data_IF_834814672737
#
_entry.id   IF_834814672737
#
_cell.length_a   1.000
_cell.length_b   1.000
_cell.length_c   1.000
_cell.angle_alpha   90.00
_cell.angle_beta   90.00
_cell.angle_gamma   90.00
#
_symmetry.space_group_name_H-M   'P 1'
#
loop_
_entity.id
_entity.type
_entity.pdbx_description
1 polymer ?
#
# COMPACT_ATOMS: atom_id res chain seq x y z
N UNK A 1 41.68 -4.65 32.84
CA UNK A 1 40.91 -4.38 31.61
C UNK A 1 39.64 -3.23 31.29
N UNK A 2 38.87 -2.93 32.11
CA UNK A 2 37.99 -1.59 31.62
C UNK A 2 38.40 -0.24 31.55
N UNK A 3 39.07 0.27 32.42
CA UNK A 3 39.62 1.17 32.14
C UNK A 3 40.64 1.96 30.98
N UNK A 4 41.27 0.40 30.45
CA UNK A 4 41.98 1.15 28.98
C UNK A 4 41.26 0.93 27.73
N UNK A 5 40.00 0.00 28.11
CA UNK A 5 38.81 0.53 26.79
C UNK A 5 38.36 1.83 26.98
N UNK A 6 38.04 2.54 27.83
CA UNK A 6 37.49 3.91 27.72
C UNK A 6 38.37 4.80 27.13
N UNK A 7 39.75 4.56 27.41
CA UNK A 7 40.70 5.54 27.05
C UNK A 7 41.24 5.28 25.07
N UNK A 8 40.80 4.04 24.78
CA UNK A 8 40.78 4.08 23.64
C UNK A 8 39.71 4.70 22.51
N UNK A 9 38.68 4.92 23.28
CA UNK A 9 37.17 5.16 23.05
C UNK A 9 37.63 6.74 23.25
N UNK A 10 38.34 7.23 23.92
CA UNK A 10 38.22 8.72 23.82
C UNK A 10 39.03 9.23 22.84
N UNK A 11 40.45 8.69 22.31
CA UNK A 11 40.94 8.85 21.31
C UNK A 11 40.49 8.83 20.08
N UNK A 12 39.46 8.16 19.99
CA UNK A 12 38.24 8.03 18.13
C UNK A 12 37.87 9.20 18.25
N UNK A 13 38.47 10.59 17.93
CA UNK A 13 38.25 11.60 17.47
C UNK A 13 36.57 11.57 16.53
N UNK A 14 35.55 11.58 17.01
CA UNK A 14 34.46 11.99 16.07
C UNK A 14 34.93 12.50 14.93
N UNK A 15 35.13 12.07 13.45
CA UNK A 15 34.89 12.75 12.50
C UNK A 15 34.48 14.18 12.38
N UNK A 16 34.56 15.33 12.97
CA UNK A 16 33.52 16.28 12.62
C UNK A 16 33.01 16.94 11.25
N UNK A 17 32.01 17.04 10.94
CA UNK A 17 31.60 17.11 10.09
C UNK A 17 32.25 18.41 9.30
N UNK A 18 32.99 17.88 8.36
CA UNK A 18 33.68 19.25 7.60
C UNK A 18 32.18 20.63 7.29
N UNK A 19 33.78 21.92 8.31
CA UNK A 19 32.94 23.07 7.79
C UNK A 19 32.56 23.75 6.65
N UNK A 20 31.56 24.47 6.57
CA UNK A 20 31.11 24.54 5.13
C UNK A 20 32.41 25.19 3.65
N UNK A 21 33.27 25.67 4.51
CA UNK A 21 34.59 26.47 3.91
C UNK A 21 35.33 25.29 3.64
N UNK A 22 35.32 24.59 3.80
CA UNK A 22 36.12 23.00 3.70
C UNK A 22 35.49 22.22 2.73
N UNK A 23 34.17 21.98 2.44
CA UNK A 23 33.42 22.15 1.65
C UNK A 23 33.65 22.25 0.50
N UNK A 24 33.33 23.71 0.42
CA UNK A 24 33.75 24.91 -0.79
C UNK A 24 34.97 24.63 -1.03
N UNK A 25 35.88 24.85 -0.23
CA UNK A 25 37.69 24.43 -1.26
C UNK A 25 37.69 23.05 -1.38
N UNK A 26 37.05 21.81 -0.97
CA UNK A 26 37.37 20.37 -1.54
C UNK A 26 36.24 20.81 -3.20
N UNK A 27 35.37 21.40 -3.09
CA UNK A 27 34.55 22.10 -4.33
C UNK A 27 35.70 22.55 -5.85
N UNK A 28 35.85 23.59 -4.66
CA UNK A 28 37.00 24.40 -5.84
C UNK A 28 38.04 24.11 -6.55
N UNK A 29 38.79 22.69 -5.47
CA UNK A 29 40.00 22.29 -5.77
C UNK A 29 39.46 20.88 -7.31
N UNK A 30 38.09 19.76 -7.37
CA UNK A 30 37.54 20.02 -7.69
C UNK A 30 37.03 20.27 -9.22
N UNK A 31 36.66 21.53 -9.15
CA UNK A 31 36.65 22.11 -9.97
C UNK A 31 37.75 22.39 -11.08
N UNK A 32 39.30 22.76 -10.19
CA UNK A 32 40.34 23.31 -11.16
C UNK A 32 40.82 21.92 -11.51
N UNK A 33 40.62 20.91 -10.71
CA UNK A 33 41.19 19.61 -11.80
C UNK A 33 40.55 18.67 -12.52
N UNK A 34 39.29 19.03 -13.20
CA UNK A 34 37.93 18.33 -14.06
C UNK A 34 38.19 18.68 -15.06
N UNK A 35 39.01 19.57 -15.55
CA UNK A 35 39.72 20.20 -17.11
C UNK A 35 40.73 19.42 -17.50
N UNK A 36 41.37 18.42 -16.97
CA UNK A 36 42.94 17.26 -17.57
C UNK A 36 42.17 17.31 -19.28
N UNK A 37 42.46 17.42 -20.49
CA UNK A 37 41.98 17.11 -21.65
C UNK A 37 41.80 15.52 -21.51
N UNK A 38 40.55 15.28 -22.29
CA UNK A 38 39.86 14.23 -22.02
C UNK A 38 40.93 13.33 -22.92
N UNK A 39 41.23 11.77 -22.69
CA UNK A 39 42.26 11.19 -22.74
C UNK A 39 41.67 10.54 -24.29
N UNK A 40 42.64 10.68 -25.65
CA UNK A 40 42.72 10.39 -27.06
C UNK A 40 42.09 8.78 -27.08
N UNK A 41 40.99 8.96 -27.92
CA UNK A 41 40.16 7.63 -28.12
C UNK A 41 41.31 6.22 -28.10
N UNK A 42 42.62 6.64 -29.00
CA UNK A 42 43.22 5.55 -29.00
C UNK A 42 43.56 5.05 -27.29
N UNK A 43 44.39 6.23 -26.73
CA UNK A 43 44.19 6.05 -25.43
C UNK A 43 43.48 5.26 -24.36
N UNK A 44 42.39 5.46 -24.51
CA UNK A 44 41.34 4.25 -23.84
C UNK A 44 41.19 3.37 -24.17
N UNK A 45 41.50 2.87 -26.03
CA UNK A 45 41.51 1.47 -27.09
C UNK A 45 42.55 0.85 -26.03
N UNK A 46 44.16 1.43 -25.48
CA UNK A 46 45.07 0.79 -25.18
C UNK A 46 44.99 0.12 -24.11
N UNK A 47 44.38 1.34 -22.81
CA UNK A 47 44.33 0.99 -21.74
C UNK A 47 43.06 -0.30 -21.41
N UNK A 48 41.68 0.10 -22.58
CA UNK A 48 40.86 -1.05 -22.61
C UNK A 48 42.17 -2.54 -23.15
N UNK A 49 42.97 -2.82 -23.81
CA UNK A 49 43.65 -3.72 -24.60
C UNK A 49 44.55 -4.14 -23.69
N UNK A 50 45.14 -3.46 -22.63
CA UNK A 50 46.29 -3.65 -21.53
C UNK A 50 44.85 -4.42 -20.26
N UNK A 51 44.06 -4.17 -20.07
CA UNK A 51 42.73 -4.24 -18.96
C UNK A 51 42.41 -6.21 -19.91
N UNK A 52 42.04 -5.97 -20.97
CA UNK A 52 41.65 -7.23 -21.58
C UNK A 52 42.74 -8.20 -21.28
N UNK A 53 43.98 -7.76 -21.35
CA UNK A 53 45.19 -8.86 -21.17
C UNK A 53 45.44 -9.31 -20.11
N UNK A 54 44.74 -8.49 -18.96
CA UNK A 54 45.36 -8.77 -17.71
C UNK A 54 44.44 -9.77 -17.21
N UNK A 55 42.49 -9.54 -17.38
CA UNK A 55 41.64 -10.10 -17.18
C UNK A 55 41.83 -11.49 -17.80
N UNK A 56 42.33 -12.06 -19.18
CA UNK A 56 42.92 -12.78 -19.51
C UNK A 56 44.09 -14.01 -19.01
N UNK A 57 45.00 -12.99 -18.45
CA UNK A 57 46.05 -13.94 -17.38
C UNK A 57 45.37 -14.21 -16.37
N UNK A 58 44.53 -13.81 -15.63
CA UNK A 58 44.71 -14.30 -14.15
C UNK A 58 43.07 -14.64 -14.32
N UNK A 59 43.07 -15.19 -15.37
CA UNK A 59 41.42 -15.80 -15.63
C UNK A 59 41.40 -17.45 -15.72
N UNK A 60 42.51 -18.05 -14.66
CA UNK A 60 42.67 -20.00 -15.09
C UNK A 60 42.77 -20.23 -14.06
N UNK A 61 42.19 -20.63 -12.80
CA UNK A 61 42.18 -21.21 -11.74
C UNK A 61 41.26 -22.44 -12.37
N UNK A 62 41.50 -23.74 -12.36
CA UNK A 62 41.05 -24.92 -13.08
C UNK A 62 39.35 -24.86 -12.39
N UNK A 63 39.86 -24.55 -10.91
CA UNK A 63 38.65 -24.99 -10.12
C UNK A 63 37.36 -24.06 -10.35
N UNK A 64 37.45 -22.96 -10.92
CA UNK A 64 36.38 -21.39 -10.90
C UNK A 64 35.94 -21.89 -12.30
N UNK A 65 36.73 -22.64 -13.61
CA UNK A 65 36.18 -23.13 -14.90
C UNK A 65 35.23 -24.21 -14.72
N UNK A 66 35.53 -25.17 -13.70
CA UNK A 66 34.49 -26.45 -13.59
C UNK A 66 33.06 -25.98 -13.01
N UNK A 67 33.50 -24.94 -11.89
CA UNK A 67 32.70 -24.29 -11.65
C UNK A 67 31.65 -23.79 -12.01
N UNK A 68 31.86 -22.90 -13.27
CA UNK A 68 31.24 -21.69 -13.87
C UNK A 68 30.42 -23.18 -14.78
N UNK A 69 30.83 -24.55 -15.82
CA UNK A 69 30.30 -25.09 -16.80
C UNK A 69 29.25 -25.96 -15.84
N UNK A 70 29.31 -26.16 -14.47
CA UNK A 70 28.70 -27.10 -13.15
C UNK A 70 27.48 -26.61 -13.67
N UNK A 71 27.75 -24.62 -13.12
CA UNK A 71 26.60 -24.00 -13.11
C UNK A 71 25.53 -24.08 -14.37
N UNK A 72 26.58 -23.65 -15.67
CA UNK A 72 26.28 -24.14 -17.25
C UNK A 72 25.08 -25.03 -17.39
N UNK A 73 25.48 -26.10 -16.65
CA UNK A 73 25.03 -27.63 -16.83
C UNK A 73 23.23 -27.55 -15.92
N UNK A 74 23.55 -27.27 -15.05
CA UNK A 74 22.50 -27.02 -13.93
C UNK A 74 21.57 -25.96 -14.78
N UNK A 75 21.87 -25.22 -15.02
CA UNK A 75 20.62 -24.37 -15.93
C UNK A 75 20.11 -25.07 -16.70
N UNK A 76 21.16 -25.67 -17.58
CA UNK A 76 20.87 -26.52 -18.72
C UNK A 76 19.45 -27.58 -18.45
N UNK A 77 19.69 -28.25 -17.55
CA UNK A 77 19.19 -29.36 -16.64
C UNK A 77 17.56 -28.80 -16.21
N UNK A 78 17.55 -27.28 -15.93
CA UNK A 78 16.86 -26.85 -15.14
C UNK A 78 15.66 -26.86 -15.92
N UNK A 79 16.02 -25.87 -17.24
CA UNK A 79 15.60 -25.18 -18.35
C UNK A 79 14.48 -26.34 -18.86
N UNK A 80 15.48 -27.84 -18.95
CA UNK A 80 14.74 -29.35 -19.61
C UNK A 80 13.91 -29.76 -18.69
N UNK A 81 14.21 -29.45 -17.38
CA UNK A 81 12.79 -29.78 -16.34
C UNK A 81 11.43 -29.18 -16.66
N UNK A 82 11.64 -27.79 -16.55
CA UNK A 82 10.56 -26.69 -16.70
C UNK A 82 9.95 -26.97 -18.28
N UNK A 83 10.65 -27.68 -19.54
CA UNK A 83 9.68 -27.97 -20.91
C UNK A 83 9.12 -29.22 -20.82
N UNK A 84 9.63 -30.12 -19.78
CA UNK A 84 9.10 -31.07 -19.45
C UNK A 84 7.26 -31.38 -18.64
N UNK A 85 7.89 -30.25 -17.84
CA UNK A 85 6.42 -30.00 -16.58
C UNK A 85 5.59 -29.18 -17.34
N UNK A 86 5.81 -28.42 -18.96
CA UNK A 86 4.84 -27.67 -19.52
C UNK A 86 3.56 -28.65 -19.60
N UNK A 87 2.36 -28.47 -19.13
CA UNK A 87 1.44 -29.60 -19.67
C UNK A 87 1.05 -29.41 -20.89
N UNK A 88 0.96 -31.04 -21.94
CA UNK A 88 1.00 -30.95 -23.17
C UNK A 88 -0.65 -30.60 -23.10
N UNK A 89 -0.82 -29.19 -23.28
CA UNK A 89 -2.31 -28.45 -23.77
C UNK A 89 -1.94 -28.55 -25.43
N UNK A 90 -2.26 -29.38 -25.89
CA UNK A 90 -2.77 -28.97 -27.58
C UNK A 90 -2.55 -27.80 -28.06
N UNK A 91 -1.92 -27.53 -28.95
CA UNK A 91 -1.35 -25.82 -29.00
C UNK A 91 -2.43 -25.68 -30.48
N UNK A 92 -3.82 -25.06 -29.81
CA UNK A 92 -3.93 -23.64 -30.19
C UNK A 92 -3.12 -22.64 -29.93
N UNK A 93 -2.78 -21.62 -30.44
CA UNK A 93 -1.21 -20.63 -30.45
C UNK A 93 -0.09 -20.57 -29.52
N UNK A 94 0.55 -21.41 -30.67
CA UNK A 94 2.08 -21.76 -30.59
C UNK A 94 2.29 -20.34 -30.33
N UNK A 95 3.21 -19.90 -29.75
CA UNK A 95 3.81 -18.74 -29.79
C UNK A 95 5.17 -18.95 -28.85
N UNK A 96 6.28 -19.75 -29.81
CA UNK A 96 7.73 -19.56 -29.56
C UNK A 96 8.08 -18.00 -29.85
N UNK A 97 8.94 -17.55 -29.08
CA UNK A 97 9.67 -16.59 -29.24
C UNK A 97 10.83 -16.16 -30.16
N UNK A 98 10.72 -17.28 -30.79
CA UNK A 98 11.76 -17.69 -31.80
C UNK A 98 11.64 -17.27 -33.26
N UNK A 99 10.05 -17.45 -33.59
CA UNK A 99 9.53 -17.86 -34.77
C UNK A 99 8.14 -16.36 -35.24
N UNK A 100 8.42 -14.82 -34.64
CA UNK A 100 7.59 -13.96 -35.24
C UNK A 100 8.13 -13.52 -36.52
N UNK A 101 7.43 -13.12 -37.49
CA UNK A 101 7.96 -12.90 -38.58
C UNK A 101 8.00 -11.85 -38.65
N UNK A 102 9.20 -10.86 -38.90
CA UNK A 102 10.51 -9.79 -38.31
C UNK A 102 8.97 -8.44 -38.73
N UNK A 103 8.41 -8.69 -39.90
CA UNK A 103 7.40 -7.54 -39.69
C UNK A 103 6.58 -7.57 -38.83
N UNK A 104 5.97 -8.57 -38.73
CA UNK A 104 4.62 -8.58 -37.86
C UNK A 104 5.46 -8.26 -36.32
N UNK A 105 6.46 -8.35 -36.22
CA UNK A 105 6.87 -7.80 -34.66
C UNK A 105 6.72 -6.67 -35.18
N UNK A 106 7.53 -5.44 -36.04
CA UNK A 106 7.48 -4.48 -36.18
C UNK A 106 6.23 -3.50 -36.38
N UNK A 107 4.82 -4.55 -36.84
CA UNK A 107 3.90 -3.89 -36.66
C UNK A 107 2.99 -4.05 -35.09
N UNK A 108 3.51 -5.48 -34.73
CA UNK A 108 2.84 -5.14 -33.02
C UNK A 108 3.50 -3.49 -32.65
N UNK A 109 4.72 -3.32 -32.77
CA UNK A 109 5.69 -2.40 -31.98
C UNK A 109 4.91 -0.98 -32.43
N UNK A 110 4.85 -0.75 -33.53
CA UNK A 110 4.21 0.18 -34.21
C UNK A 110 2.72 0.14 -33.61
N UNK A 111 1.98 -0.40 -33.72
CA UNK A 111 0.22 -0.59 -32.83
C UNK A 111 0.80 0.05 -31.74
N UNK A 112 1.42 -0.80 -31.08
CA UNK A 112 1.79 -0.61 -29.15
C UNK A 112 2.14 0.65 -28.69
N UNK A 113 3.03 1.47 -29.83
CA UNK A 113 3.83 3.03 -29.92
C UNK A 113 2.66 4.00 -30.23
N UNK A 114 1.75 3.00 -31.10
CA UNK A 114 0.41 4.42 -31.78
C UNK A 114 -0.91 4.03 -30.41
N UNK A 115 -0.88 3.34 -29.42
CA UNK A 115 -1.70 2.84 -28.98
C UNK A 115 -1.15 3.79 -27.45
N UNK A 116 0.02 3.73 -26.99
CA UNK A 116 0.55 4.69 -25.88
C UNK A 116 0.73 5.96 -26.05
N UNK A 117 0.39 6.61 -27.66
CA UNK A 117 0.46 7.66 -28.30
C UNK A 117 -1.37 8.52 -28.10
N UNK A 118 -2.02 7.88 -28.08
CA UNK A 118 -3.34 7.76 -27.89
C UNK A 118 -3.82 8.10 -26.91
N UNK A 119 -3.44 7.10 -25.55
CA UNK A 119 -3.44 7.48 -24.40
C UNK A 119 -3.06 8.84 -23.74
N UNK A 120 -1.75 9.11 -24.20
CA UNK A 120 -1.17 10.11 -23.50
C UNK A 120 -1.87 11.18 -24.49
N UNK A 121 -2.73 11.32 -25.59
CA UNK A 121 -3.61 12.23 -26.13
C UNK A 121 -4.69 12.85 -25.42
N UNK A 122 -5.05 11.19 -24.95
CA UNK A 122 -6.54 11.17 -24.16
C UNK A 122 -6.07 11.65 -22.73
N UNK A 123 -5.10 11.29 -21.83
CA UNK A 123 -5.20 12.30 -20.93
C UNK A 123 -4.23 13.29 -20.89
N UNK A 124 -3.45 13.83 -22.07
CA UNK A 124 -3.78 15.35 -21.94
C UNK A 124 -4.65 16.43 -22.03
N UNK A 125 -5.37 15.51 -22.59
CA UNK A 125 -6.89 16.33 -22.85
C UNK A 125 -8.23 16.22 -21.51
N UNK A 126 -7.88 15.23 -20.86
CA UNK A 126 -8.07 14.74 -18.94
C UNK A 126 -7.62 16.40 -18.33
N UNK A 127 -6.95 16.41 -18.32
CA UNK A 127 -5.39 17.13 -17.73
C UNK A 127 -5.93 18.61 -18.37
N UNK A 128 -6.44 18.88 -19.18
CA UNK A 128 -6.92 20.27 -19.96
C UNK A 128 -8.42 20.62 -19.47
N UNK A 129 -9.24 19.57 -19.55
CA UNK A 129 -10.46 19.46 -18.63
C UNK A 129 -10.33 19.81 -17.25
N UNK A 130 -9.63 19.33 -16.03
CA UNK A 130 -9.56 19.34 -14.89
C UNK A 130 -8.64 20.62 -14.39
N UNK A 131 -7.76 21.44 -15.75
CA UNK A 131 -7.56 22.39 -15.56
C UNK A 131 -8.85 23.64 -15.97
N UNK A 132 -9.52 23.45 -16.91
CA UNK A 132 -10.84 24.36 -16.68
C UNK A 132 -11.84 24.31 -15.57
N UNK A 133 -11.91 23.47 -15.36
CA UNK A 133 -12.86 22.82 -14.17
C UNK A 133 -11.79 23.74 -12.89
N UNK A 134 -10.64 23.60 -12.40
CA UNK A 134 -9.93 24.48 -11.55
C UNK A 134 -9.75 25.80 -11.94
N UNK A 135 -9.99 26.03 -12.80
CA UNK A 135 -9.77 27.80 -13.10
C UNK A 135 -11.10 28.56 -13.18
N UNK A 136 -12.01 27.37 -13.02
CA UNK A 136 -13.48 28.04 -12.93
C UNK A 136 -13.72 28.71 -11.28
N UNK A 137 -13.18 27.12 -10.43
CA UNK A 137 -13.61 27.23 -9.22
C UNK A 137 -12.59 28.19 -8.63
N UNK A 138 -11.42 28.65 -8.84
CA UNK A 138 -11.33 29.67 -8.76
C UNK A 138 -11.23 31.28 -8.49
N UNK A 139 -11.62 31.59 -10.08
CA UNK A 139 -12.51 32.61 -10.18
C UNK A 139 -14.05 32.49 -9.19
N UNK A 140 -14.47 31.56 -8.98
CA UNK A 140 -15.51 31.97 -8.25
C UNK A 140 -15.03 31.51 -6.81
N UNK A 141 -14.21 31.28 -6.25
CA UNK A 141 -13.38 31.56 -4.97
C UNK A 141 -12.81 32.90 -4.67
N UNK A 142 -12.60 33.75 -5.69
CA UNK A 142 -11.80 35.08 -5.59
C UNK A 142 -10.53 34.95 -5.61
N UNK A 143 -9.91 33.39 -6.43
CA UNK A 143 -8.47 33.54 -6.81
C UNK A 143 -8.45 34.04 -8.05
N UNK A 144 -7.07 34.22 -8.30
CA UNK A 144 -6.38 34.23 -9.79
C UNK A 144 -6.75 33.13 -10.50
N UNK A 145 -7.35 32.87 -11.61
CA UNK A 145 -7.27 31.84 -12.69
C UNK A 145 -5.94 31.34 -12.84
N UNK A 146 -5.25 32.02 -13.24
CA UNK A 146 -3.97 32.11 -14.00
C UNK A 146 -2.56 31.89 -12.76
N UNK A 147 -2.97 31.52 -11.88
CA UNK A 147 -1.98 30.86 -11.17
C UNK A 147 -2.25 29.50 -10.60
N UNK A 148 -3.85 28.79 -11.43
CA UNK A 148 -4.27 27.65 -11.27
C UNK A 148 -3.21 26.89 -11.80
N UNK A 149 -2.44 26.31 -11.74
CA UNK A 149 -1.51 24.90 -12.59
C UNK A 149 -2.37 23.25 -12.00
N UNK A 150 -1.72 22.23 -13.12
CA UNK A 150 -2.19 21.17 -12.99
C UNK A 150 -1.37 20.55 -12.10
N UNK A 151 -0.91 20.92 -10.94
CA UNK A 151 -0.08 20.37 -9.67
C UNK A 151 -0.75 20.86 -8.41
N UNK A 152 -1.62 21.98 -8.69
CA UNK A 152 -2.84 22.47 -7.90
C UNK A 152 -4.00 21.60 -7.41
N UNK A 153 -3.87 20.64 -8.20
CA UNK A 153 -4.84 19.74 -8.35
C UNK A 153 -4.77 18.22 -8.41
N UNK A 154 -3.11 17.79 -8.07
CA UNK A 154 -3.04 16.77 -7.68
C UNK A 154 -2.91 17.14 -6.06
N UNK A 155 -4.06 16.54 -5.55
CA UNK A 155 -4.25 16.30 -4.46
C UNK A 155 -2.87 16.29 -3.01
N UNK A 156 -2.40 17.06 -2.57
CA UNK A 156 -1.50 16.20 -1.56
C UNK A 156 -2.23 15.29 -1.14
N UNK A 157 -1.85 13.74 -0.72
CA UNK A 157 -2.33 13.15 -0.17
C UNK A 157 -2.50 13.34 1.33
N UNK A 158 -3.79 13.60 1.42
CA UNK A 158 -4.30 14.36 2.47
C UNK A 158 -3.61 14.86 3.95
N UNK A 159 -3.89 16.40 3.70
CA UNK A 159 -3.37 16.31 5.05
C UNK A 159 -3.86 15.73 6.29
N UNK A 160 -5.09 15.37 6.35
CA UNK A 160 -5.72 14.59 7.52
C UNK A 160 -5.05 13.28 7.49
N UNK A 161 -4.13 12.72 6.41
CA UNK A 161 -3.32 10.95 6.73
C UNK A 161 -2.18 11.94 7.97
N UNK A 162 -1.37 12.44 7.64
CA UNK A 162 -0.54 13.34 8.78
C UNK A 162 -1.09 13.36 10.31
N UNK A 163 -2.02 13.74 10.56
CA UNK A 163 -3.01 14.21 11.95
C UNK A 163 -3.62 12.83 12.04
N UNK A 164 -3.69 12.07 11.21
CA UNK A 164 -4.24 10.49 11.99
C UNK A 164 -2.88 9.46 12.25
N UNK A 165 -1.99 9.51 11.11
CA UNK A 165 -0.29 9.02 11.86
C UNK A 165 -0.14 9.76 13.33
N UNK A 166 -0.11 11.17 13.65
CA UNK A 166 0.33 11.29 14.45
C UNK A 166 -0.92 10.62 15.65
N UNK A 167 -2.20 10.70 15.70
CA UNK A 167 -2.90 10.37 16.62
C UNK A 167 -2.55 8.54 17.02
N UNK A 168 -2.17 8.38 15.91
CA UNK A 168 -1.59 6.43 16.16
C UNK A 168 -0.57 6.36 16.35
N UNK A 169 0.61 7.42 16.32
CA UNK A 169 1.47 7.28 17.47
C UNK A 169 1.66 7.58 18.63
N UNK A 170 0.64 8.63 19.50
CA UNK A 170 -0.05 8.39 20.68
C UNK A 170 -0.71 7.18 21.34
N UNK A 171 -1.61 6.88 20.65
CA UNK A 171 -1.97 5.56 20.75
C UNK A 171 -1.43 4.57 21.09
N UNK A 172 0.01 4.42 20.24
CA UNK A 172 0.67 3.27 20.67
C UNK A 172 1.62 3.48 21.36
N UNK A 173 2.37 4.66 21.72
CA UNK A 173 3.05 5.31 23.06
C UNK A 173 1.91 5.03 24.33
N UNK A 174 1.16 5.26 23.97
CA UNK A 174 0.17 5.17 25.95
C UNK A 174 0.36 3.95 25.88
N UNK A 175 0.05 2.70 24.95
CA UNK A 175 -0.38 1.29 25.23
C UNK A 175 1.07 0.71 25.52
N UNK A 176 2.03 1.17 25.19
CA UNK A 176 3.42 0.75 25.44
C UNK A 176 4.04 1.04 26.82
N UNK A 177 3.79 2.27 27.14
CA UNK A 177 3.61 3.05 28.41
C UNK A 177 3.23 2.30 29.69
N UNK A 178 1.79 1.67 28.65
CA UNK A 178 0.42 1.41 30.17
C UNK A 178 1.15 -0.38 30.09
N UNK A 179 1.55 -1.27 29.18
CA UNK A 179 2.03 -2.23 29.42
C UNK A 179 3.58 -2.44 30.40
N UNK A 180 4.69 -1.83 30.09
CA UNK A 180 5.39 -1.13 31.11
C UNK A 180 5.59 -0.76 32.47
N UNK A 181 4.20 0.09 32.43
CA UNK A 181 3.86 0.13 34.15
C UNK A 181 3.17 -1.15 34.62
N UNK A 182 2.56 -1.67 33.64
CA UNK A 182 1.91 -3.19 34.41
C UNK A 182 2.70 -4.06 34.61
N UNK A 183 4.18 -4.13 33.70
CA UNK A 183 5.01 -5.50 34.48
C UNK A 183 5.92 -4.59 35.41
N UNK A 184 5.94 -3.18 34.96
CA UNK A 184 6.57 -2.83 36.80
C UNK A 184 6.06 -2.76 38.18
N UNK A 185 4.59 -2.75 38.10
CA UNK A 185 3.36 -2.95 39.04
C UNK A 185 3.76 -4.07 39.72
N UNK A 186 4.21 -5.48 39.35
CA UNK A 186 4.38 -6.38 40.25
C UNK A 186 2.70 -7.33 39.94
N UNK A 187 1.52 -7.03 39.40
CA UNK A 187 0.28 -7.10 39.44
C UNK A 187 0.18 -7.62 37.95
N UNK A 188 1.08 -8.57 37.77
CA UNK A 188 0.49 -9.46 36.99
C UNK A 188 -0.62 -10.61 36.91
N UNK A 189 -1.43 -10.54 36.80
CA UNK A 189 -2.79 -11.39 36.93
C UNK A 189 -2.32 -12.41 35.49
N UNK A 190 -1.72 -13.95 35.66
CA UNK A 190 -1.33 -14.63 34.85
C UNK A 190 -2.67 -14.60 33.38
N UNK A 191 -2.29 -14.39 32.70
CA UNK A 191 -3.50 -15.00 31.83
C UNK A 191 -4.25 -16.61 31.96
N UNK A 192 -5.49 -16.26 32.60
CA UNK A 192 -5.89 -17.34 32.70
C UNK A 192 -5.88 -18.50 31.51
N UNK A 193 -5.20 -19.38 32.30
CA UNK A 193 -5.35 -20.39 31.23
C UNK A 193 -7.00 -21.15 31.01
N UNK A 194 -8.23 -20.45 30.99
CA UNK A 194 -9.48 -21.24 31.33
C UNK A 194 -10.13 -21.07 30.01
N UNK A 195 -9.59 -21.31 29.07
CA UNK A 195 -9.87 -22.09 27.32
C UNK A 195 -9.63 -23.31 27.32
N UNK A 196 -10.27 -24.21 28.12
CA UNK A 196 -10.63 -25.21 28.20
C UNK A 196 -12.43 -25.93 27.83
N UNK A 197 -12.35 -26.82 26.65
CA UNK A 197 -14.06 -26.82 26.20
C UNK A 197 -14.27 -28.08 27.16
N UNK A 198 -15.39 -28.05 28.34
CA UNK A 198 -15.94 -29.30 29.13
C UNK A 198 -17.21 -28.87 30.03
N UNK A 199 -17.64 -29.65 29.65
CA UNK A 199 -19.13 -29.35 29.62
C UNK A 199 -19.96 -29.62 30.76
N UNK A 200 -21.55 -29.04 30.97
CA UNK A 200 -22.72 -29.07 31.63
C UNK A 200 -22.38 -28.71 33.22
N UNK A 201 -23.47 -27.27 33.03
CA UNK A 201 -24.46 -27.06 34.35
C UNK A 201 -24.13 -26.99 35.83
N UNK A 202 -24.64 -26.20 36.75
CA UNK A 202 -25.94 -26.42 36.92
C UNK A 202 -26.83 -25.18 37.68
N UNK A 203 -27.24 -24.25 37.49
CA UNK A 203 -28.16 -23.67 38.45
C UNK A 203 -28.24 -22.80 39.49
N UNK A 204 -28.34 -21.55 39.70
CA UNK A 204 -28.81 -20.80 40.59
C UNK A 204 -30.13 -19.56 39.90
N UNK A 205 -31.28 -20.33 39.65
CA UNK A 205 -32.39 -19.22 39.57
C UNK A 205 -32.27 -18.22 40.56
N UNK A 206 -32.40 -16.72 40.33
CA UNK A 206 -32.92 -15.73 41.16
C UNK A 206 -33.96 -14.39 39.90
N UNK A 207 -34.66 -15.13 40.22
CA UNK A 207 -36.28 -14.00 39.46
C UNK A 207 -36.10 -12.98 39.92
N UNK A 208 -36.25 -12.35 38.69
CA UNK A 208 -37.07 -10.54 38.85
C UNK A 208 -36.05 -9.32 38.52
N UNK A 209 -36.13 -8.74 37.17
CA UNK A 209 -36.81 -7.48 37.17
C UNK A 209 -36.74 -7.90 35.16
N UNK A 210 -37.81 -8.01 34.83
CA UNK A 210 -38.07 -7.12 33.54
C UNK A 210 -37.38 -5.40 33.52
N UNK A 211 -36.37 -5.59 33.00
CA UNK A 211 -36.10 -4.40 32.37
C UNK A 211 -36.11 -4.46 30.90
N UNK A 212 -36.94 -3.46 30.62
CA UNK A 212 -36.95 -3.33 29.02
C UNK A 212 -35.08 -2.54 28.51
N UNK A 213 -35.19 -3.82 27.91
CA UNK A 213 -33.68 -3.46 26.88
C UNK A 213 -34.12 -2.42 25.99
N UNK A 214 -33.67 -1.00 26.70
CA UNK A 214 -33.57 0.25 26.13
C UNK A 214 -31.83 0.64 25.28
N UNK A 215 -31.35 0.02 24.92
CA UNK A 215 -30.45 -0.19 24.34
C UNK A 215 -30.58 1.05 23.51
N UNK A 216 -30.35 2.29 23.48
CA UNK A 216 -30.50 3.61 22.87
C UNK A 216 -29.01 3.18 22.25
N UNK A 217 -28.94 2.68 21.65
CA UNK A 217 -27.46 2.63 21.00
C UNK A 217 -28.22 2.94 19.23
N UNK A 218 -28.53 3.88 18.75
CA UNK A 218 -28.03 4.61 17.80
C UNK A 218 -29.23 4.10 16.55
N UNK A 219 -30.06 3.25 17.11
CA UNK A 219 -31.19 2.86 16.26
C UNK A 219 -31.92 3.95 15.24
N UNK A 220 -31.49 4.29 14.44
CA UNK A 220 -31.82 4.54 13.12
C UNK A 220 -32.90 4.62 12.91
N UNK A 221 -34.24 5.49 12.62
CA UNK A 221 -35.91 6.08 12.42
C UNK A 221 -36.02 5.11 11.10
N UNK A 222 -35.39 4.29 10.07
CA UNK A 222 -35.33 4.77 8.84
C UNK A 222 -35.21 2.77 8.29
N UNK A 223 -36.09 2.98 7.09
CA UNK A 223 -35.77 1.29 6.64
C UNK A 223 -34.38 1.04 6.60
N UNK A 224 -34.02 -0.04 6.20
CA UNK A 224 -32.45 -0.81 6.20
C UNK A 224 -32.48 -0.98 4.71
N UNK A 225 -33.45 -0.46 3.91
CA UNK A 225 -33.75 -1.59 2.41
C UNK A 225 -34.07 -0.07 1.71
N UNK A 226 -34.77 1.07 1.52
CA UNK A 226 -35.28 2.27 1.35
C UNK A 226 -34.66 3.52 1.95
N UNK A 227 -34.63 3.69 3.06
CA UNK A 227 -34.35 4.59 4.13
C UNK A 227 -35.27 5.73 4.23
N UNK A 228 -36.73 5.22 4.13
CA UNK A 228 -37.95 5.67 4.23
C UNK A 228 -37.93 5.54 5.65
N UNK A 229 -39.13 6.05 6.32
CA UNK A 229 -39.33 5.75 8.00
C UNK A 229 -39.90 4.37 8.02
N UNK A 230 -39.76 3.53 8.95
CA UNK A 230 -39.62 2.80 9.32
C UNK A 230 -40.89 2.16 10.24
N UNK A 231 -41.75 1.14 10.09
CA UNK A 231 -43.19 1.02 10.51
C UNK A 231 -43.01 -0.23 11.40
N UNK A 232 -42.12 -1.14 11.11
CA UNK A 232 -41.97 -2.76 11.88
C UNK A 232 -40.50 -2.44 12.40
N UNK A 233 -39.94 -3.17 13.26
CA UNK A 233 -39.29 -4.07 13.63
C UNK A 233 -39.08 -5.43 13.63
N UNK A 234 -38.31 -6.51 12.85
CA UNK A 234 -37.80 -7.48 12.55
C UNK A 234 -36.93 -8.03 13.76
N UNK A 235 -37.49 -8.90 14.42
CA UNK A 235 -36.83 -9.75 15.73
C UNK A 235 -35.96 -10.97 15.44
N UNK A 236 -36.26 -11.25 14.33
CA UNK A 236 -35.69 -12.17 14.02
C UNK A 236 -34.53 -11.76 12.52
N UNK A 237 -33.83 -10.31 12.72
CA UNK A 237 -32.69 -10.29 12.06
C UNK A 237 -32.25 -8.39 12.63
N UNK A 238 -31.87 -9.44 14.32
CA UNK A 238 -30.79 -8.80 15.08
C UNK A 238 -32.19 -6.78 15.79
N UNK A 239 -33.27 -6.89 14.76
CA UNK A 239 -33.61 -5.83 15.11
C UNK A 239 -33.85 -4.61 14.04
N UNK A 240 -33.25 -4.70 13.12
CA UNK A 240 -33.80 -3.98 12.19
C UNK A 240 -35.15 -3.75 11.47
N UNK A 241 -35.16 -2.41 11.17
CA UNK A 241 -35.87 -1.67 11.10
C UNK A 241 -36.34 -1.70 9.54
N UNK A 242 -37.65 -2.04 9.36
CA UNK A 242 -38.25 -1.70 7.77
C UNK A 242 -39.52 -0.84 7.79
N UNK A 243 -40.18 -0.78 6.37
CA UNK A 243 -41.37 -0.17 6.09
C UNK A 243 -41.95 -1.27 5.51
N UNK A 244 -42.97 -0.60 4.65
CA UNK A 244 -43.46 -1.71 3.79
C UNK A 244 -42.64 -3.06 2.78
N UNK A 245 -40.90 -2.65 2.58
CA UNK A 245 -40.59 -3.54 2.08
C UNK A 245 -40.18 -4.66 3.30
N UNK A 246 -40.46 -4.99 4.17
CA UNK A 246 -40.98 -6.16 4.55
C UNK A 246 -41.99 -7.16 4.13
N UNK A 247 -43.05 -6.87 3.84
CA UNK A 247 -43.62 -7.38 2.84
C UNK A 247 -42.99 -8.13 1.95
N UNK A 248 -42.28 -7.27 0.81
CA UNK A 248 -41.86 -7.22 -0.46
C UNK A 248 -40.66 -8.12 -0.49
N UNK A 249 -39.27 -7.80 0.15
CA UNK A 249 -38.48 -8.66 0.30
C UNK A 249 -37.67 -9.22 1.17
N UNK A 250 -38.49 -9.20 2.38
CA UNK A 250 -37.92 -9.52 4.07
C UNK A 250 -38.42 -10.91 4.32
N UNK A 251 -40.38 -10.72 3.84
CA UNK A 251 -41.13 -11.93 4.43
C UNK A 251 -41.10 -12.95 3.55
N UNK A 252 -41.00 -13.24 1.95
CA UNK A 252 -40.45 -14.27 1.05
C UNK A 252 -38.86 -14.65 1.61
N UNK A 253 -37.84 -14.42 2.18
CA UNK A 253 -37.13 -15.13 2.42
C UNK A 253 -37.18 -15.78 3.58
N UNK A 254 -37.54 -15.24 4.81
CA UNK A 254 -37.71 -15.94 5.73
C UNK A 254 -38.90 -16.23 6.46
N UNK A 255 -39.42 -17.23 6.46
CA UNK A 255 -40.82 -17.85 6.82
C UNK A 255 -40.82 -17.61 8.27
N UNK A 256 -40.38 -17.41 9.14
CA UNK A 256 -40.35 -17.38 11.10
C UNK A 256 -39.92 -15.68 11.37
N UNK A 257 -39.56 -14.76 10.81
CA UNK A 257 -39.57 -13.16 11.54
C UNK A 257 -40.80 -13.22 11.62
N UNK A 258 -40.61 -12.65 13.35
CA UNK A 258 -41.46 -12.24 13.91
C UNK A 258 -41.83 -10.74 14.29
N UNK A 259 -42.37 -9.65 13.89
CA UNK A 259 -42.16 -8.32 13.61
C UNK A 259 -42.99 -7.78 14.61
N UNK A 260 -42.51 -6.42 15.39
CA UNK A 260 -43.17 -5.97 16.25
C UNK A 260 -43.12 -4.54 15.72
N UNK A 261 -44.46 -3.81 16.14
CA UNK A 261 -44.91 -2.35 15.86
C UNK A 261 -43.69 -1.49 16.49
N UNK A 262 -43.72 -0.66 15.67
CA UNK A 262 -42.32 0.32 16.43
C UNK A 262 -43.30 1.63 15.97
N UNK A 263 -43.18 2.48 16.86
CA UNK A 263 -43.61 3.62 17.13
C UNK A 263 -42.89 4.83 16.92
N UNK A 264 -42.46 5.34 15.37
CA UNK A 264 -41.15 6.23 15.12
C UNK A 264 -42.14 7.10 15.95
N UNK A 265 -40.97 8.49 16.99
CA UNK A 265 -41.76 9.75 17.11
C UNK A 265 -41.78 10.00 15.47
N UNK A 266 -42.24 11.30 14.87
CA UNK A 266 -42.39 11.41 13.70
C UNK A 266 -41.63 12.74 13.39
N UNK A 267 -40.64 12.64 12.81
CA UNK A 267 -39.38 13.28 12.65
C UNK A 267 -39.92 13.67 11.24
N UNK A 268 -40.24 14.82 11.33
CA UNK A 268 -40.78 15.49 9.94
C UNK A 268 -39.55 15.66 9.19
N UNK A 269 -39.06 15.28 8.42
CA UNK A 269 -37.87 15.44 7.36
C UNK A 269 -38.79 16.25 6.21
N UNK A 270 -38.37 17.48 6.22
CA UNK A 270 -38.99 18.43 4.85
C UNK A 270 -37.66 18.19 4.15
N UNK A 271 -37.94 17.40 2.78
CA UNK A 271 -36.85 17.29 1.95
C UNK A 271 -37.08 18.90 1.12
N UNK A 272 -36.65 19.96 1.57
CA UNK A 272 -36.21 21.39 1.12
C UNK A 272 -35.30 20.85 0.27
N UNK A 273 -35.02 20.78 -0.97
CA UNK A 273 -34.23 20.93 -2.42
C UNK A 273 -33.39 22.49 -1.93
N UNK A 274 -32.06 22.24 -1.66
CA UNK A 274 -31.74 23.38 -2.01
C UNK A 274 -30.57 22.39 -3.15
#
# INVERSE_FOLDING_TARGET
>A
LIPERNTILRKKTCKSIPTQAEIEARLAALKEDGRGPVPSTQEMEDRLAYATFLSFAFSHTPLLVQQTDDLLTQLSEEVAIDEHYRPRVQPQDNVCPANLDPKQLEEEKNKLLAEAAAELREENTRQEKILQVAKRLAALKGEDPEKVTLETYKLPDSDEEVAEEEAIRRVLKQLTEEAALDEASGFNIPPDQTTQPGPSQQNLCKKAKQKADDSDEDELPWCCICNEDATLRCHGCDGDLYCQCFRENHMKMFRKHMTGSVRLLKTKHTNESI
#
